data_IF_543454727475
#
_entry.id   IF_543454727475
#
_cell.length_a   1.000
_cell.length_b   1.000
_cell.length_c   1.000
_cell.angle_alpha   90.00
_cell.angle_beta   90.00
_cell.angle_gamma   90.00
#
_symmetry.space_group_name_H-M   'P 1'
#
loop_
_entity.id
_entity.type
_entity.pdbx_description
1 polymer ?
#
# COMPACT_ATOMS: atom_id res chain seq x y z
N UNK A 1 6.63 -23.78 -7.25
CA UNK A 1 7.34 -22.63 -7.17
C UNK A 1 5.83 -22.14 -8.20
N UNK A 2 5.26 -21.07 -7.14
CA UNK A 2 4.39 -20.01 -7.76
C UNK A 2 4.69 -19.28 -8.68
N UNK A 3 4.24 -19.27 -10.13
CA UNK A 3 4.56 -18.35 -11.01
C UNK A 3 4.09 -17.36 -10.89
N UNK A 4 4.38 -16.36 -10.30
CA UNK A 4 4.55 -14.65 -9.96
C UNK A 4 3.13 -14.34 -10.78
N UNK A 5 4.36 -14.12 -12.44
CA UNK A 5 3.69 -13.63 -13.35
C UNK A 5 2.36 -13.91 -13.69
N UNK A 6 1.81 -15.29 -13.68
CA UNK A 6 0.69 -15.53 -13.69
C UNK A 6 -0.38 -15.25 -12.60
N UNK A 7 -0.29 -15.16 -11.56
CA UNK A 7 -0.78 -14.67 -10.55
C UNK A 7 -1.08 -13.61 -10.29
N UNK A 8 0.21 -12.24 -10.93
CA UNK A 8 0.07 -11.03 -11.50
C UNK A 8 -1.39 -10.74 -12.23
N UNK A 9 -1.20 -11.29 -13.65
CA UNK A 9 -1.88 -11.46 -14.56
C UNK A 9 -3.74 -11.65 -14.06
N UNK A 10 -3.60 -12.70 -13.43
CA UNK A 10 -5.01 -13.17 -12.94
C UNK A 10 -5.80 -11.91 -11.56
N UNK A 11 -4.78 -11.19 -10.94
CA UNK A 11 -4.82 -10.20 -10.37
C UNK A 11 -5.27 -9.12 -11.03
N UNK A 12 -4.72 -8.61 -12.11
CA UNK A 12 -5.08 -7.39 -12.79
C UNK A 12 -6.11 -7.78 -13.80
N UNK A 13 -6.86 -9.34 -13.92
CA UNK A 13 -7.76 -9.84 -14.67
C UNK A 13 -8.77 -9.73 -13.77
N UNK A 14 -9.10 -9.97 -12.33
CA UNK A 14 -9.62 -9.98 -11.34
C UNK A 14 -10.64 -8.69 -11.59
N UNK A 15 -9.31 -7.82 -11.14
CA UNK A 15 -10.13 -6.56 -10.74
C UNK A 15 -11.10 -5.96 -12.36
N UNK A 16 -10.05 -6.07 -13.28
CA UNK A 16 -10.54 -5.73 -14.69
C UNK A 16 -12.29 -5.98 -14.75
N UNK A 17 -12.66 -7.66 -14.23
CA UNK A 17 -13.64 -8.27 -14.18
C UNK A 17 -14.05 -7.75 -13.20
N UNK A 18 -14.28 -7.54 -11.75
CA UNK A 18 -14.68 -6.52 -11.28
C UNK A 18 -15.29 -4.65 -11.41
N UNK A 19 -14.41 -4.27 -12.44
CA UNK A 19 -14.87 -3.33 -13.22
C UNK A 19 -16.19 -3.39 -14.13
N UNK A 20 -15.64 -4.31 -15.01
CA UNK A 20 -16.58 -4.44 -15.96
C UNK A 20 -18.16 -5.47 -15.35
N UNK A 21 -18.33 -5.85 -14.17
CA UNK A 21 -19.24 -6.39 -13.18
C UNK A 21 -19.31 -7.42 -13.59
N UNK A 22 -18.53 -8.17 -14.18
CA UNK A 22 -18.71 -10.07 -14.27
C UNK A 22 -18.50 -10.43 -13.10
N UNK A 23 -17.67 -9.81 -12.35
CA UNK A 23 -17.94 -10.60 -10.93
C UNK A 23 -18.13 -9.79 -9.77
N UNK A 24 -18.78 -10.50 -8.48
CA UNK A 24 -18.59 -9.17 -7.09
C UNK A 24 -17.81 -9.38 -6.08
N UNK A 25 -17.28 -10.62 -6.21
CA UNK A 25 -16.29 -10.95 -4.91
C UNK A 25 -14.74 -10.32 -4.83
N UNK A 26 -15.32 -8.67 -4.28
CA UNK A 26 -14.65 -7.81 -4.24
C UNK A 26 -12.96 -8.85 -2.83
N UNK A 27 -13.73 -9.32 -1.70
CA UNK A 27 -13.32 -9.95 -0.65
C UNK A 27 -11.95 -10.65 -0.89
N UNK A 28 -12.22 -11.79 -2.10
CA UNK A 28 -11.48 -12.91 -2.55
C UNK A 28 -10.41 -12.17 -3.33
N UNK A 29 -10.71 -11.01 -4.07
CA UNK A 29 -9.98 -9.78 -4.97
C UNK A 29 -8.70 -9.52 -4.57
N UNK A 30 -9.20 -8.89 -2.98
CA UNK A 30 -8.31 -7.98 -1.79
C UNK A 30 -7.46 -8.92 -1.66
N UNK A 31 -7.78 -10.22 -1.17
CA UNK A 31 -6.50 -11.11 -0.37
C UNK A 31 -6.12 -11.63 -1.38
N UNK A 32 -6.44 -11.70 -3.10
CA UNK A 32 -5.69 -12.10 -3.83
C UNK A 32 -4.41 -11.15 -4.05
N UNK A 33 -4.43 -9.62 -3.96
CA UNK A 33 -3.62 -9.13 -4.31
C UNK A 33 -2.42 -8.56 -2.99
N UNK A 34 -3.01 -9.27 -2.02
CA UNK A 34 -2.68 -8.83 -0.41
C UNK A 34 -1.50 -10.38 -0.72
N UNK A 35 -2.01 -11.00 -0.73
CA UNK A 35 -0.81 -12.21 -0.76
C UNK A 35 0.36 -12.09 -2.07
N UNK A 36 -0.13 -11.59 -2.88
CA UNK A 36 0.51 -11.77 -3.77
C UNK A 36 1.79 -10.61 -3.47
N UNK A 37 1.43 -9.22 -2.98
CA UNK A 37 2.30 -8.33 -2.60
C UNK A 37 3.32 -8.83 -1.57
N UNK A 38 2.86 -9.90 -0.62
CA UNK A 38 3.29 -10.59 0.32
C UNK A 38 4.34 -11.29 -0.03
N UNK A 39 4.30 -12.09 -1.06
CA UNK A 39 5.50 -13.05 -1.81
C UNK A 39 6.13 -12.18 -2.17
N UNK A 40 5.79 -11.07 -3.42
CA UNK A 40 6.92 -9.78 -3.97
C UNK A 40 7.93 -9.50 -2.88
N UNK A 41 7.10 -8.91 -1.58
CA UNK A 41 7.53 -8.53 -0.17
C UNK A 41 8.71 -9.57 0.38
N UNK A 42 8.46 -10.44 0.27
CA UNK A 42 9.26 -11.51 0.86
C UNK A 42 10.55 -11.80 0.36
N UNK A 43 10.58 -11.54 -0.82
CA UNK A 43 12.03 -11.80 -1.70
C UNK A 43 13.26 -10.47 -1.99
N UNK A 44 12.16 -9.08 -1.43
CA UNK A 44 12.92 -7.86 -1.62
C UNK A 44 13.35 -7.23 -0.21
N UNK A 45 12.64 -8.60 0.75
CA UNK A 45 13.36 -7.89 2.08
C UNK A 45 15.35 -8.80 2.06
N UNK A 46 15.46 -7.44 3.44
CA UNK A 46 16.97 -7.74 3.03
C UNK A 46 17.17 -9.54 3.68
N UNK A 47 18.39 -10.14 2.91
CA UNK A 47 18.66 -11.60 3.37
C UNK A 47 19.57 -11.39 4.47
N UNK A 48 20.33 -10.13 4.60
CA UNK A 48 21.62 -10.02 5.54
C UNK A 48 20.57 -9.60 7.02
N UNK A 49 20.75 -10.27 7.97
CA UNK A 49 19.98 -10.32 9.36
C UNK A 49 20.39 -8.83 10.05
N UNK A 50 21.47 -7.94 10.10
CA UNK A 50 22.01 -6.59 10.26
C UNK A 50 20.83 -5.57 9.65
N UNK A 51 20.87 -5.68 8.00
CA UNK A 51 20.14 -5.25 6.82
C UNK A 51 18.44 -4.96 7.42
N UNK A 52 18.36 -6.19 7.55
CA UNK A 52 16.88 -6.35 8.41
C UNK A 52 16.24 -6.23 9.25
N UNK A 53 17.34 -6.34 10.75
CA UNK A 53 16.60 -5.27 12.01
C UNK A 53 16.97 -3.97 11.54
N UNK A 54 17.64 -3.30 11.25
CA UNK A 54 17.89 -1.90 10.47
C UNK A 54 16.87 -1.09 10.23
N UNK A 55 16.04 -2.29 8.90
CA UNK A 55 14.83 -1.83 7.88
C UNK A 55 13.66 -2.13 8.88
N UNK A 56 13.57 -3.25 9.96
CA UNK A 56 12.98 -2.84 11.27
C UNK A 56 12.73 -2.08 12.28
N UNK A 57 13.79 -1.73 12.94
CA UNK A 57 13.96 -0.38 13.26
C UNK A 57 13.91 1.38 12.85
N UNK A 58 13.82 1.11 11.51
CA UNK A 58 13.19 2.44 11.01
C UNK A 58 11.47 2.15 10.64
N UNK A 59 11.12 0.93 10.28
CA UNK A 59 9.41 0.67 10.55
C UNK A 59 8.70 0.83 11.41
N UNK A 60 9.64 0.32 13.14
CA UNK A 60 8.54 0.75 13.72
C UNK A 60 8.98 2.47 14.54
N UNK A 61 9.50 3.05 13.77
CA UNK A 61 9.87 4.72 13.74
C UNK A 61 8.95 5.39 13.16
N UNK A 62 8.42 4.75 11.70
CA UNK A 62 7.22 5.13 10.75
C UNK A 62 5.95 4.57 11.48
N UNK A 63 5.35 3.70 11.75
CA UNK A 63 4.63 2.99 12.52
C UNK A 63 4.50 4.00 13.69
N UNK A 64 5.26 4.44 14.43
CA UNK A 64 4.88 5.66 15.39
C UNK A 64 4.10 7.03 14.54
N UNK A 65 4.91 7.23 13.82
CA UNK A 65 4.60 8.32 13.14
C UNK A 65 3.67 8.17 12.66
N UNK A 66 3.33 6.95 11.70
CA UNK A 66 1.85 6.86 11.12
C UNK A 66 0.56 7.00 11.96
N UNK A 67 0.93 6.15 13.34
CA UNK A 67 -0.21 6.38 14.17
C UNK A 67 -0.58 7.44 15.23
N UNK A 68 0.53 8.31 14.80
CA UNK A 68 0.29 9.70 15.72
C UNK A 68 -0.56 10.66 14.83
N UNK A 69 -0.28 10.17 13.25
CA UNK A 69 -1.07 11.06 12.06
C UNK A 69 -2.69 10.44 12.43
N UNK A 70 -3.20 9.27 12.58
CA UNK A 70 -4.60 8.55 12.69
C UNK A 70 -5.12 9.46 13.73
N UNK A 71 -4.22 9.39 15.19
CA UNK A 71 -4.53 9.55 16.02
C UNK A 71 -4.59 10.94 16.54
N UNK A 72 -4.78 11.92 16.12
CA UNK A 72 -4.38 12.74 16.86
C UNK A 72 -5.17 14.45 15.54
N UNK A 73 -5.10 14.05 14.05
CA UNK A 73 -5.76 14.42 12.89
C UNK A 73 -6.77 13.75 12.99
N UNK A 74 -7.75 14.76 12.19
CA UNK A 74 -9.45 14.39 12.12
C UNK A 74 -9.88 14.50 10.70
N UNK A 75 -9.17 15.16 9.70
CA UNK A 75 -9.37 15.60 8.54
C UNK A 75 -8.66 14.67 7.85
N UNK A 76 -8.91 14.49 6.41
CA UNK A 76 -7.91 14.02 5.66
C UNK A 76 -6.53 14.80 5.38
N UNK A 77 -6.77 16.07 5.23
CA UNK A 77 -5.77 17.11 4.53
C UNK A 77 -4.70 16.87 5.60
N UNK A 78 -5.21 17.18 7.18
CA UNK A 78 -4.28 17.39 8.28
C UNK A 78 -3.18 15.81 8.13
N UNK A 79 -4.16 14.84 8.20
CA UNK A 79 -3.16 14.00 8.25
C UNK A 79 -2.30 13.21 7.07
N UNK A 80 -2.54 13.58 5.43
CA UNK A 80 -2.32 13.73 4.72
C UNK A 80 -0.45 14.47 4.86
N UNK A 81 -0.75 16.04 5.18
CA UNK A 81 -0.06 16.96 5.20
C UNK A 81 0.99 16.52 6.75
N UNK A 82 0.74 16.04 7.28
CA UNK A 82 1.76 14.82 8.59
C UNK A 82 2.45 14.23 7.65
N UNK A 83 1.73 13.57 7.51
CA UNK A 83 2.34 12.36 6.58
C UNK A 83 3.62 12.45 5.30
N UNK A 84 3.34 13.68 5.03
CA UNK A 84 4.31 14.33 3.88
C UNK A 84 5.31 14.26 3.85
N UNK A 85 5.80 14.73 5.17
CA UNK A 85 7.17 14.67 5.72
C UNK A 85 7.92 13.09 5.53
N UNK A 86 7.32 12.36 6.28
CA UNK A 86 7.59 10.65 5.76
C UNK A 86 8.21 10.28 4.11
N UNK A 87 7.02 10.75 3.43
CA UNK A 87 7.46 10.16 1.62
C UNK A 87 8.25 10.85 1.15
N UNK A 88 8.43 12.36 1.36
CA UNK A 88 9.49 13.17 0.54
C UNK A 88 11.22 12.34 1.68
N UNK A 89 11.04 12.26 2.93
CA UNK A 89 12.31 11.76 3.47
C UNK A 89 12.63 10.54 3.00
N UNK A 90 10.98 9.23 2.46
CA UNK A 90 11.35 8.06 1.61
C UNK A 90 12.11 8.16 0.51
N UNK A 91 11.92 8.91 -0.35
CA UNK A 91 12.37 9.69 -1.47
C UNK A 91 13.86 9.82 -1.26
N UNK A 92 14.65 10.24 -0.38
CA UNK A 92 15.67 10.88 -0.25
C UNK A 92 16.97 9.56 0.71
N UNK A 93 16.23 8.68 1.46
CA UNK A 93 16.65 8.09 2.11
C UNK A 93 16.14 6.48 1.74
N UNK A 94 16.60 5.37 1.01
CA UNK A 94 15.98 4.48 0.51
C UNK A 94 15.95 3.87 1.09
N UNK A 95 16.90 3.72 2.37
CA UNK A 95 16.23 2.77 3.45
C UNK A 95 15.21 2.80 4.20
N UNK A 96 14.91 4.42 4.96
CA UNK A 96 13.67 4.98 5.13
C UNK A 96 12.29 4.85 4.53
N UNK A 97 12.62 4.67 2.70
CA UNK A 97 11.50 4.47 2.09
C UNK A 97 11.06 3.30 1.83
N UNK A 98 12.42 2.50 1.37
CA UNK A 98 12.29 0.65 1.43
C UNK A 98 11.23 0.37 3.31
N UNK A 99 11.65 0.63 3.29
CA UNK A 99 10.73 0.54 5.07
C UNK A 99 9.42 0.87 4.84
N UNK A 100 9.15 2.10 4.73
CA UNK A 100 7.66 2.37 4.65
C UNK A 100 6.90 1.87 3.46
N UNK A 101 7.47 1.11 2.04
CA UNK A 101 6.99 0.78 1.14
C UNK A 101 6.84 -0.75 1.99
N UNK A 102 7.62 -1.22 2.26
CA UNK A 102 7.80 -3.02 2.60
C UNK A 102 7.09 -3.31 3.65
N UNK A 103 6.90 -2.34 4.94
CA UNK A 103 6.52 -2.84 5.94
C UNK A 103 5.26 -2.01 6.53
N UNK A 104 5.26 -1.08 6.49
CA UNK A 104 4.07 0.32 6.81
C UNK A 104 3.09 0.35 5.76
N UNK A 105 3.12 0.20 4.63
CA UNK A 105 2.11 0.21 3.40
C UNK A 105 0.92 -0.32 3.83
N UNK A 106 0.77 -1.91 3.92
CA UNK A 106 -0.21 -2.57 4.19
C UNK A 106 -1.02 -2.00 6.19
N UNK A 107 -0.30 -1.91 6.88
CA UNK A 107 -0.73 -1.65 7.53
C UNK A 107 -1.68 -0.39 7.55
N UNK A 108 -0.47 1.02 6.70
CA UNK A 108 -1.28 1.87 6.86
C UNK A 108 -2.95 1.92 5.96
N UNK A 109 -2.58 1.68 5.05
CA UNK A 109 -3.90 0.77 4.25
C UNK A 109 -5.41 0.62 4.98
N UNK A 110 -5.11 -1.01 5.65
CA UNK A 110 -5.94 -1.38 6.62
C UNK A 110 -6.58 -0.43 7.77
N UNK A 111 -5.60 0.78 8.27
CA UNK A 111 -5.96 1.53 9.21
C UNK A 111 -7.07 2.54 8.50
N UNK A 112 -6.57 2.55 7.34
CA UNK A 112 -7.28 3.68 6.16
C UNK A 112 -8.66 3.54 5.66
N UNK A 113 -9.12 1.99 5.84
CA UNK A 113 -10.45 1.61 5.12
C UNK A 113 -11.15 1.71 5.94
N UNK A 114 -11.23 2.11 7.64
CA UNK A 114 -12.04 1.66 8.35
C UNK A 114 -11.98 3.30 9.31
N UNK A 115 -11.25 4.01 8.68
CA UNK A 115 -10.89 5.69 9.79
C UNK A 115 -11.91 6.42 9.87
N UNK A 116 -12.69 7.18 8.82
CA UNK A 116 -13.72 7.63 8.83
C UNK A 116 -14.59 6.63 8.71
N UNK A 117 -16.20 7.37 9.26
CA UNK A 117 -17.42 6.88 9.35
C UNK A 117 -18.18 6.77 7.89
N UNK A 118 -17.43 7.57 6.71
CA UNK A 118 -18.08 7.96 5.87
C UNK A 118 -17.22 6.98 4.38
N UNK A 119 -17.83 5.76 4.05
CA UNK A 119 -16.65 5.25 3.16
C UNK A 119 -16.43 5.48 1.88
N UNK A 120 -16.81 7.20 1.38
CA UNK A 120 -16.34 7.64 0.32
C UNK A 120 -15.12 8.02 0.48
N UNK A 121 -15.10 8.94 1.86
CA UNK A 121 -13.51 9.56 2.30
C UNK A 121 -12.57 8.88 2.42
N UNK A 122 -13.33 7.27 3.24
CA UNK A 122 -11.83 6.02 3.26
C UNK A 122 -11.37 5.82 2.24
N UNK A 123 -12.68 5.81 0.76
CA UNK A 123 -11.81 5.02 -0.42
C UNK A 123 -11.08 6.47 -0.90
N UNK A 124 -11.56 8.11 -0.77
CA UNK A 124 -10.24 8.89 -1.17
C UNK A 124 -8.94 8.53 -0.78
N UNK A 125 -9.41 9.17 0.60
CA UNK A 125 -7.93 8.55 1.51
C UNK A 125 -7.28 7.06 1.18
N UNK A 126 -7.19 6.14 0.92
CA UNK A 126 -7.01 5.15 0.72
C UNK A 126 -5.64 5.25 -0.68
N UNK A 127 -7.01 6.17 -1.80
CA UNK A 127 -6.01 6.35 -3.30
C UNK A 127 -5.10 7.83 -2.82
N UNK A 128 -4.84 8.60 -2.04
CA UNK A 128 -4.19 9.34 -1.82
C UNK A 128 -2.46 9.10 -1.22
N UNK A 129 -3.01 7.91 -0.19
CA UNK A 129 -2.13 6.88 0.20
C UNK A 129 -1.54 6.51 -1.34
N UNK A 130 -1.75 5.70 -1.60
CA UNK A 130 -1.38 4.76 -2.81
C UNK A 130 -1.41 5.83 -3.82
N UNK A 131 -1.22 7.24 -4.11
CA UNK A 131 -0.49 7.80 -5.18
C UNK A 131 0.87 7.84 -4.92
N UNK A 132 1.01 8.41 -3.16
CA UNK A 132 2.04 8.05 -2.74
C UNK A 132 3.13 8.07 -2.52
N UNK A 133 2.74 6.40 -2.45
CA UNK A 133 3.23 5.22 -2.20
C UNK A 133 3.88 4.85 -3.35
N UNK A 134 2.74 4.43 -4.94
CA UNK A 134 3.52 4.52 -6.33
C UNK A 134 4.60 5.32 -6.16
N UNK A 135 4.18 6.83 -6.10
CA UNK A 135 5.12 7.02 -6.36
C UNK A 135 6.84 8.03 -5.65
N UNK A 136 6.59 7.30 -4.74
CA UNK A 136 8.01 6.54 -3.98
C UNK A 136 8.60 5.66 -4.52
N UNK A 137 7.80 4.44 -4.97
CA UNK A 137 7.81 2.89 -5.12
C UNK A 137 8.91 3.28 -6.47
N UNK A 138 8.08 3.89 -7.21
CA UNK A 138 8.67 4.16 -8.70
C UNK A 138 10.10 4.89 -8.41
N UNK A 139 10.41 5.54 -7.85
CA UNK A 139 12.10 5.87 -7.49
C UNK A 139 13.19 5.08 -6.73
N UNK A 140 12.61 3.80 -6.09
CA UNK A 140 13.30 3.26 -5.23
C UNK A 140 13.02 1.92 -4.77
N UNK A 141 11.88 1.04 -5.66
CA UNK A 141 11.48 -0.02 -5.53
C UNK A 141 11.83 -0.92 -7.32
N UNK A 142 11.95 -2.18 -7.49
CA UNK A 142 11.94 -2.76 -8.51
C UNK A 142 9.90 -2.44 -9.14
N UNK A 143 10.04 -2.37 -10.51
CA UNK A 143 8.52 -2.25 -11.41
C UNK A 143 7.84 -3.17 -10.46
N UNK A 144 7.77 -4.07 -10.74
CA UNK A 144 6.90 -5.34 -10.10
C UNK A 144 6.58 -4.83 -8.51
N UNK A 145 6.64 -4.60 -7.76
CA UNK A 145 6.69 -4.09 -6.96
C UNK A 145 5.04 -3.20 -6.94
N UNK A 146 5.86 -1.52 -7.77
CA UNK A 146 4.99 -0.81 -7.91
C UNK A 146 3.51 -0.62 -9.13
N UNK A 147 3.76 -1.87 -9.76
CA UNK A 147 2.75 -2.06 -10.93
C UNK A 147 1.55 -3.23 -9.59
N UNK A 148 1.85 -3.77 -8.41
CA UNK A 148 1.16 -3.84 -7.64
C UNK A 148 0.51 -3.12 -7.06
N UNK A 149 1.11 -2.26 -6.80
CA UNK A 149 0.38 -0.79 -6.07
C UNK A 149 -0.58 -0.67 -6.93
N UNK A 150 -0.19 -0.17 -8.33
CA UNK A 150 -1.18 0.55 -9.68
C UNK A 150 -2.64 -0.38 -9.31
N UNK A 151 -2.45 -1.68 -9.46
CA UNK A 151 -3.33 -2.98 -9.30
C UNK A 151 -4.40 -2.86 -7.95
N UNK A 152 -3.47 -2.67 -7.03
CA UNK A 152 -3.97 -2.20 -5.66
C UNK A 152 -4.71 -0.76 -5.62
N UNK A 153 -4.47 0.08 -6.07
CA UNK A 153 -5.29 1.20 -6.20
C UNK A 153 -6.67 1.18 -7.56
N UNK A 154 -6.02 0.68 -8.35
CA UNK A 154 -7.31 0.37 -9.31
C UNK A 154 -8.21 -0.80 -8.70
N UNK A 155 -8.13 -1.89 -8.11
CA UNK A 155 -9.21 -2.43 -7.02
C UNK A 155 -9.75 -1.40 -6.11
N UNK A 156 -9.43 -0.64 -5.18
CA UNK A 156 -10.04 0.42 -4.37
C UNK A 156 -11.11 1.29 -5.11
N UNK A 157 -10.18 1.53 -6.27
CA UNK A 157 -11.36 2.56 -7.27
C UNK A 157 -12.10 1.70 -7.21
N UNK A 158 -12.63 0.98 -7.93
CA UNK A 158 -14.08 0.15 -8.53
C UNK A 158 -14.65 -0.38 -7.40
N UNK A 159 -13.80 -0.94 -5.90
CA UNK A 159 -14.69 -0.99 -4.84
C UNK A 159 -15.39 0.13 -4.51
N UNK A 160 -14.87 1.59 -4.03
CA UNK A 160 -15.27 2.51 -3.13
C UNK A 160 -16.26 3.54 -4.55
N UNK A 161 -15.65 3.10 -6.38
CA UNK A 161 -16.99 4.10 -6.69
C UNK A 161 -17.94 3.32 -6.92
N UNK A 162 -18.44 1.85 -6.69
CA UNK A 162 -20.06 1.02 -6.34
C UNK A 162 -20.57 1.17 -4.96
N UNK A 163 -20.09 1.90 -4.13
CA UNK A 163 -20.75 2.24 -3.07
C UNK A 163 -21.85 3.49 -3.06
#
# INVERSE_FOLDING_TARGET
MSNITEDFENAKKAVKDLKASKRTDFQETEQLIINLKKEVRNDLMPKIEQEDKRLKEIASKLDAHIKTAFESFNTLDEIINYLESAFQRGKKDKAYGRALILLEENPMIEKAKTYFSDKEQNGKFIGIILNKLIELSDEIMPEEYTELLKVEKSFFEVKYSNL
#
